data_IF_193286965342
#
_entry.id   IF_193286965342
#
_cell.length_a   1.000
_cell.length_b   1.000
_cell.length_c   1.000
_cell.angle_alpha   90.00
_cell.angle_beta   90.00
_cell.angle_gamma   90.00
#
_symmetry.space_group_name_H-M   'P 1'
#
loop_
_entity.id
_entity.type
_entity.pdbx_description
1 polymer ?
#
# COMPACT_ATOMS: atom_id res chain seq x y z
N UNK A 1 9.83 5.90 -19.26
CA UNK A 1 9.08 5.14 -18.47
C UNK A 1 7.79 5.30 -17.60
N UNK A 2 6.94 4.48 -17.79
CA UNK A 2 5.57 4.86 -17.05
C UNK A 2 4.85 3.89 -16.22
N UNK A 3 4.66 5.29 -15.22
CA UNK A 3 4.76 4.87 -13.73
C UNK A 3 3.17 5.07 -13.65
N UNK A 4 2.25 4.62 -13.00
CA UNK A 4 1.14 4.33 -12.62
C UNK A 4 0.63 4.14 -11.25
N UNK A 5 0.04 5.10 -10.78
CA UNK A 5 -0.73 4.81 -9.43
C UNK A 5 -2.07 4.17 -9.92
N UNK A 6 -2.18 2.57 -9.58
CA UNK A 6 -3.70 2.24 -9.35
C UNK A 6 -4.22 1.84 -7.87
N UNK A 7 -5.45 2.15 -7.85
CA UNK A 7 -5.98 1.97 -6.62
C UNK A 7 -6.53 0.55 -6.58
N UNK A 8 -6.37 -0.18 -5.37
CA UNK A 8 -7.35 -1.20 -5.06
C UNK A 8 -8.28 -1.09 -3.76
N UNK A 9 -8.52 -1.86 -3.91
CA UNK A 9 -9.72 -2.17 -2.90
C UNK A 9 -9.58 -3.87 -2.37
N UNK A 10 -8.66 -4.27 -1.34
CA UNK A 10 -8.66 -5.79 -1.13
C UNK A 10 -8.16 -5.56 0.36
N UNK A 11 -7.52 -6.78 0.55
CA UNK A 11 -7.21 -7.70 1.66
C UNK A 11 -5.29 -7.19 1.71
N UNK A 12 -4.77 -6.93 2.64
CA UNK A 12 -3.11 -6.44 2.51
C UNK A 12 -2.50 -7.16 3.56
N UNK A 13 -1.39 -8.06 2.93
CA UNK A 13 -0.68 -8.73 4.08
C UNK A 13 0.45 -7.66 3.76
N UNK A 14 1.48 -7.61 4.84
CA UNK A 14 2.50 -6.62 4.75
C UNK A 14 3.98 -7.68 5.67
N UNK A 15 5.07 -8.10 5.19
CA UNK A 15 6.16 -8.57 5.55
C UNK A 15 7.41 -7.00 6.27
N UNK A 16 7.16 -6.46 7.23
CA UNK A 16 7.74 -5.04 7.11
C UNK A 16 9.19 -5.63 7.40
N UNK A 17 10.21 -6.46 7.27
CA UNK A 17 11.33 -7.00 7.77
C UNK A 17 11.68 -6.96 6.30
N UNK A 18 10.95 -7.99 5.50
CA UNK A 18 11.68 -7.75 3.90
C UNK A 18 10.36 -7.14 3.32
N UNK A 19 10.30 -5.59 4.01
CA UNK A 19 9.39 -4.54 3.24
C UNK A 19 8.61 -5.22 1.56
N UNK A 20 7.93 -6.47 2.28
CA UNK A 20 7.21 -7.10 1.09
C UNK A 20 5.89 -6.68 1.16
N UNK A 21 4.48 -7.19 0.29
CA UNK A 21 3.56 -7.02 0.62
C UNK A 21 2.94 -7.83 -0.47
N UNK A 22 1.37 -8.65 0.06
CA UNK A 22 0.68 -9.29 -0.99
C UNK A 22 -0.72 -8.61 -1.02
N UNK A 23 -1.14 -8.19 -2.23
CA UNK A 23 -2.96 -7.96 -1.86
C UNK A 23 -3.49 -8.49 -2.61
N UNK A 24 -4.75 -9.02 -1.92
CA UNK A 24 -5.83 -9.56 -2.42
C UNK A 24 -6.83 -9.10 -2.65
N UNK A 25 -7.51 -9.05 -3.88
CA UNK A 25 -8.63 -8.36 -4.32
C UNK A 25 -9.12 -8.69 -5.71
N UNK A 26 -10.02 -7.70 -5.71
CA UNK A 26 -10.78 -8.61 -7.18
C UNK A 26 -10.84 -7.76 -8.48
N UNK A 27 -10.74 -8.15 -9.85
CA UNK A 27 -10.64 -7.02 -10.72
C UNK A 27 -11.35 -7.52 -11.86
N UNK A 28 -12.49 -6.67 -12.15
CA UNK A 28 -13.28 -7.39 -13.37
C UNK A 28 -14.27 -8.02 -12.61
N UNK A 29 -14.39 -9.22 -11.37
CA UNK A 29 -15.46 -9.76 -10.87
C UNK A 29 -14.68 -11.31 -10.62
N UNK A 30 -13.27 -11.00 -10.58
CA UNK A 30 -12.18 -12.19 -10.98
C UNK A 30 -10.89 -11.92 -9.75
N UNK A 31 -10.58 -12.76 -8.89
CA UNK A 31 -9.59 -13.12 -8.01
C UNK A 31 -8.54 -12.50 -8.90
N UNK A 32 -7.82 -11.20 -7.91
CA UNK A 32 -6.35 -11.11 -8.34
C UNK A 32 -5.36 -11.21 -7.18
N UNK A 33 -4.05 -11.40 -7.63
CA UNK A 33 -3.13 -11.46 -6.74
C UNK A 33 -2.40 -10.33 -7.05
N UNK A 34 -1.94 -9.18 -6.50
CA UNK A 34 -0.66 -8.09 -6.32
C UNK A 34 0.56 -8.39 -5.25
N UNK A 35 1.58 -8.49 -6.11
CA UNK A 35 2.83 -8.61 -4.84
C UNK A 35 3.83 -7.67 -5.41
N UNK A 36 4.78 -7.18 -4.09
CA UNK A 36 5.44 -6.42 -4.58
C UNK A 36 5.93 -5.85 -3.19
N UNK A 37 6.56 -4.47 -3.16
CA UNK A 37 7.69 -4.17 -2.07
C UNK A 37 6.64 -3.05 -1.45
N UNK A 38 7.01 -2.54 -0.47
CA UNK A 38 6.62 -1.30 0.52
C UNK A 38 7.17 -0.36 -0.03
N UNK A 39 6.80 0.76 -0.06
CA UNK A 39 7.58 2.52 -0.11
C UNK A 39 8.37 2.49 1.21
N UNK A 40 9.30 2.91 0.51
CA UNK A 40 10.05 3.65 1.94
C UNK A 40 9.38 4.69 3.09
N UNK A 41 8.41 5.43 2.60
CA UNK A 41 7.68 6.54 3.18
C UNK A 41 6.83 5.18 3.86
N UNK A 42 5.77 4.41 3.66
CA UNK A 42 5.08 3.54 4.02
C UNK A 42 5.81 2.66 5.50
N UNK A 43 6.63 1.94 4.91
CA UNK A 43 7.76 1.07 5.57
C UNK A 43 8.08 2.06 6.74
N UNK A 44 8.29 2.89 6.99
CA UNK A 44 8.92 3.79 7.75
C UNK A 44 7.57 4.31 8.89
N UNK A 45 6.45 3.96 8.42
CA UNK A 45 5.25 3.84 9.06
C UNK A 45 4.93 2.12 10.08
N UNK A 46 4.72 1.33 9.29
CA UNK A 46 4.84 -0.16 9.66
C UNK A 46 5.69 -0.27 11.01
N UNK A 47 7.33 0.64 10.92
CA UNK A 47 8.11 -0.07 11.86
C UNK A 47 7.53 0.25 13.23
N UNK A 48 7.84 -0.50 14.08
CA UNK A 48 7.58 -0.61 15.70
C UNK A 48 7.72 0.85 16.38
N UNK A 49 7.35 1.69 17.26
CA UNK A 49 7.72 3.05 18.12
C UNK A 49 7.80 4.04 16.67
N UNK A 50 7.03 3.92 15.56
CA UNK A 50 7.16 5.16 15.11
C UNK A 50 5.97 6.34 15.47
N UNK A 51 5.85 7.51 14.80
CA UNK A 51 5.17 8.68 15.53
C UNK A 51 3.08 8.37 15.25
N UNK A 52 3.21 7.39 13.73
CA UNK A 52 2.06 6.92 13.46
C UNK A 52 1.83 5.69 13.13
N UNK A 53 2.80 4.85 13.70
CA UNK A 53 2.51 3.07 13.61
C UNK A 53 1.51 3.18 12.96
N UNK A 54 1.66 2.23 12.05
CA UNK A 54 0.40 1.12 11.48
C UNK A 54 1.49 -0.47 11.93
N UNK A 55 -0.32 -0.48 12.58
CA UNK A 55 -0.24 -2.63 13.36
C UNK A 55 -0.29 -2.85 11.76
N UNK A 56 0.85 -4.18 11.09
CA UNK A 56 0.35 -4.66 9.73
C UNK A 56 -0.36 -5.75 9.73
N UNK A 57 -0.79 -6.35 11.46
CA UNK A 57 -1.78 -7.17 11.51
C UNK A 57 -3.23 -6.72 11.69
N UNK A 58 -3.36 -5.42 11.76
CA UNK A 58 -4.58 -4.79 11.42
C UNK A 58 -5.23 -4.73 10.02
N UNK A 59 -3.90 -4.75 9.20
CA UNK A 59 -3.96 -4.98 7.44
C UNK A 59 -4.49 -5.76 7.11
N UNK A 60 -4.53 -6.98 7.52
CA UNK A 60 -5.17 -7.70 7.44
C UNK A 60 -6.71 -8.72 7.98
N UNK A 61 -7.03 -7.67 8.75
CA UNK A 61 -8.37 -7.91 9.41
C UNK A 61 -9.80 -7.43 8.76
N UNK A 62 -9.29 -6.89 7.20
CA UNK A 62 -10.77 -6.27 6.24
C UNK A 62 -10.17 -5.54 5.41
N UNK A 63 -10.89 -5.48 4.13
CA UNK A 63 -9.93 -5.18 2.97
C UNK A 63 -9.94 -3.53 3.10
N UNK A 64 -9.26 -3.07 2.34
CA UNK A 64 -8.68 -1.76 2.57
C UNK A 64 -8.28 -1.19 1.28
N UNK A 65 -8.27 0.23 0.86
CA UNK A 65 -8.07 1.06 -0.09
C UNK A 65 -7.03 1.65 0.03
N UNK A 66 -6.23 0.85 -0.89
CA UNK A 66 -5.02 1.12 -1.38
C UNK A 66 -4.31 1.25 -2.65
N UNK A 67 -3.07 2.56 -2.34
CA UNK A 67 -2.19 3.00 -3.93
C UNK A 67 -1.29 1.86 -4.21
N UNK A 68 -1.20 1.60 -5.07
CA UNK A 68 -0.01 0.66 -5.44
C UNK A 68 0.36 1.23 -7.10
N UNK A 69 1.98 1.87 -6.48
CA UNK A 69 2.53 2.05 -8.12
C UNK A 69 2.60 1.28 -8.86
N UNK A 70 2.58 1.34 -9.99
CA UNK A 70 3.06 -0.07 -10.94
C UNK A 70 4.24 0.84 -12.07
N UNK A 71 5.50 0.22 -12.14
CA UNK A 71 6.15 -0.04 -12.84
C UNK A 71 6.35 -0.67 -13.99
N UNK A 72 6.38 -0.61 -15.04
CA UNK A 72 6.91 -1.28 -16.47
C UNK A 72 8.40 -1.54 -16.70
N UNK A 73 9.09 -2.40 -16.34
CA UNK A 73 10.51 -2.55 -16.85
C UNK A 73 10.73 -3.29 -18.09
N UNK A 74 11.50 -2.96 -18.83
CA UNK A 74 11.75 -3.54 -19.93
C UNK A 74 14.00 -3.55 -20.20
N UNK A 75 13.82 -4.73 -19.83
CA UNK A 75 15.66 -5.06 -19.60
C UNK A 75 15.93 -5.21 -21.15
N UNK A 76 17.36 -5.05 -21.72
CA UNK A 76 17.60 -5.87 -22.84
C UNK A 76 17.60 -7.35 -22.60
N UNK A 77 16.80 -8.23 -23.76
CA UNK A 77 17.05 -9.58 -23.54
C UNK A 77 16.25 -10.39 -22.60
N UNK A 78 15.45 -9.16 -22.22
CA UNK A 78 13.91 -9.68 -20.67
C UNK A 78 12.66 -9.66 -21.37
N UNK A 79 11.63 -10.09 -21.01
CA UNK A 79 10.16 -9.80 -21.18
C UNK A 79 10.09 -8.97 -20.49
N UNK A 80 9.05 -8.02 -20.57
CA UNK A 80 8.92 -6.43 -19.79
C UNK A 80 7.83 -7.18 -18.65
N UNK A 81 8.27 -6.56 -17.57
CA UNK A 81 7.66 -7.13 -16.31
C UNK A 81 7.00 -5.83 -15.71
N UNK A 82 5.80 -6.25 -14.95
CA UNK A 82 5.46 -5.23 -14.02
C UNK A 82 6.05 -5.59 -12.65
N UNK A 83 6.18 -4.65 -12.23
CA UNK A 83 7.27 -4.17 -10.33
C UNK A 83 5.81 -3.37 -10.06
N UNK A 84 5.40 -3.78 -8.35
CA UNK A 84 4.32 -3.42 -8.04
C UNK A 84 5.09 -2.21 -6.54
N UNK A 85 4.91 -1.08 -5.75
CA UNK A 85 5.56 -0.70 -4.54
C UNK A 85 3.94 -0.36 -4.21
N UNK A 86 3.57 -0.89 -3.50
CA UNK A 86 2.58 -0.21 -1.90
C UNK A 86 3.70 1.28 -1.80
N UNK A 87 2.36 2.17 -2.43
CA UNK A 87 2.69 3.44 -1.59
C UNK A 87 2.13 4.24 -0.30
N UNK A 88 0.52 3.65 -0.68
CA UNK A 88 -0.61 4.54 0.50
C UNK A 88 -1.57 3.38 0.94
N UNK A 89 -1.69 3.99 1.79
CA UNK A 89 -2.74 2.68 2.99
C UNK A 89 -4.00 4.24 3.53
N UNK A 90 -5.01 4.22 2.59
CA UNK A 90 -5.98 4.88 2.88
C UNK A 90 -6.70 5.68 4.13
N UNK A 91 -6.79 4.22 4.80
CA UNK A 91 -7.72 3.96 6.04
C UNK A 91 -7.16 4.66 7.47
N UNK A 92 -5.42 4.61 6.96
CA UNK A 92 -4.88 5.08 8.34
C UNK A 92 -4.05 6.25 7.71
N UNK A 93 -4.44 7.53 6.80
CA UNK A 93 -4.40 8.78 6.37
C UNK A 93 -5.44 9.40 7.19
N UNK A 94 -6.47 9.20 7.37
CA UNK A 94 -7.62 9.90 8.23
C UNK A 94 -7.56 10.23 9.60
N UNK A 95 -6.27 9.62 10.35
CA UNK A 95 -5.53 9.93 11.42
C UNK A 95 -4.58 10.51 11.98
N UNK A 96 -4.18 11.68 10.35
CA UNK A 96 -3.17 12.09 10.36
C UNK A 96 -3.26 13.41 10.07
N UNK A 97 -4.38 13.85 10.09
CA UNK A 97 -5.41 15.02 9.60
C UNK A 97 -5.88 15.09 10.82
N UNK A 98 -5.91 16.74 11.48
CA UNK A 98 -6.38 16.15 12.59
C UNK A 98 -7.94 16.69 12.90
N UNK A 99 -8.67 16.36 14.24
CA UNK A 99 -9.85 17.12 14.21
C UNK A 99 -9.41 18.33 14.58
N UNK A 100 -9.65 19.30 14.14
CA UNK A 100 -9.45 20.92 13.71
C UNK A 100 -11.52 20.89 13.99
N UNK A 101 -11.71 20.93 15.70
CA UNK A 101 -13.23 21.35 15.75
C UNK A 101 -12.53 22.42 16.09
N UNK A 102 -13.18 23.52 15.58
CA UNK A 102 -12.60 24.90 15.91
C UNK A 102 -13.36 25.14 17.12
N UNK A 103 -12.89 25.55 18.28
CA UNK A 103 -13.22 26.40 19.84
C UNK A 103 -14.44 27.90 19.28
N UNK A 104 -15.74 27.69 19.28
CA UNK A 104 -16.60 28.95 18.92
C UNK A 104 -16.64 29.22 20.39
N UNK A 105 -16.16 30.83 20.72
CA UNK A 105 -16.16 31.33 21.38
C UNK A 105 -17.61 32.00 22.44
#
# INVERSE_FOLDING_TARGET
MYEHGNEYVGTVFVLPETRCFELRTTLHGEPHLVHGTVSQQLAARLAEGAPNHIDPRQLALQPRRVEVMTREIHERHRAPRKVYCLTRLHDFETQAQGSAVPTMA
#
